data_IF_467097504003
#
_entry.id   IF_467097504003
#
_cell.length_a   1.000
_cell.length_b   1.000
_cell.length_c   1.000
_cell.angle_alpha   90.00
_cell.angle_beta   90.00
_cell.angle_gamma   90.00
#
_symmetry.space_group_name_H-M   'P 1'
#
loop_
_entity.id
_entity.type
_entity.pdbx_description
1 polymer ?
#
# COMPACT_ATOMS: atom_id res chain seq x y z
N UNK A 1 73.33 -20.14 25.28
CA UNK A 1 72.98 -21.54 25.84
C UNK A 1 72.17 -21.50 26.41
N UNK A 2 71.60 -22.50 26.41
CA UNK A 2 69.85 -23.53 27.20
C UNK A 2 68.84 -22.30 26.18
N UNK A 3 67.63 -22.95 26.44
CA UNK A 3 67.40 -24.64 26.18
C UNK A 3 65.92 -25.05 25.21
N UNK A 4 65.40 -25.76 24.77
CA UNK A 4 64.04 -25.78 23.94
C UNK A 4 63.00 -26.35 25.23
N UNK A 5 61.87 -26.01 24.83
CA UNK A 5 60.89 -27.22 25.07
C UNK A 5 59.49 -26.65 24.38
N UNK A 6 58.70 -27.82 23.62
CA UNK A 6 57.36 -27.78 22.89
C UNK A 6 56.63 -28.64 24.04
N UNK A 7 55.38 -27.68 24.28
CA UNK A 7 53.67 -28.37 24.74
C UNK A 7 52.79 -27.90 23.73
N UNK A 8 52.36 -29.12 23.10
CA UNK A 8 50.60 -29.42 22.57
C UNK A 8 50.22 -29.76 23.79
N UNK A 9 48.54 -29.45 23.71
CA UNK A 9 47.60 -30.39 24.29
C UNK A 9 46.34 -30.61 22.83
N UNK A 10 46.16 -31.49 22.36
CA UNK A 10 45.85 -32.91 22.40
C UNK A 10 44.67 -33.07 23.29
N UNK A 11 43.35 -33.39 22.17
CA UNK A 11 42.53 -34.24 22.37
C UNK A 11 40.99 -33.58 23.04
N UNK A 12 39.76 -33.80 22.71
CA UNK A 12 39.38 -35.09 22.30
C UNK A 12 38.03 -34.72 21.94
N UNK A 13 38.14 -35.89 20.62
CA UNK A 13 36.93 -35.80 19.54
C UNK A 13 35.60 -37.21 20.27
N UNK A 14 34.37 -36.69 20.51
CA UNK A 14 33.61 -37.34 20.90
C UNK A 14 32.08 -37.29 19.75
N UNK A 15 31.74 -38.00 19.05
CA UNK A 15 30.69 -37.96 18.44
C UNK A 15 29.65 -38.92 19.52
N UNK A 16 28.08 -38.23 19.28
CA UNK A 16 27.14 -39.15 19.20
C UNK A 16 25.97 -38.73 18.66
N UNK A 17 25.59 -39.34 17.66
CA UNK A 17 24.20 -39.16 16.85
C UNK A 17 23.02 -39.51 17.45
N UNK A 18 21.77 -38.64 17.19
CA UNK A 18 20.93 -38.82 17.31
C UNK A 18 19.67 -38.71 15.92
N UNK A 19 19.61 -39.40 14.82
CA UNK A 19 18.43 -38.76 13.67
C UNK A 19 17.31 -39.59 14.22
N UNK A 20 16.43 -39.10 14.63
CA UNK A 20 15.19 -39.38 14.61
C UNK A 20 13.90 -38.29 14.33
N UNK A 21 13.40 -39.55 12.85
CA UNK A 21 12.00 -39.07 12.43
C UNK A 21 11.39 -38.00 11.72
N UNK A 22 12.00 -37.56 10.44
CA UNK A 22 10.52 -36.87 10.11
C UNK A 22 9.79 -37.96 9.32
N UNK A 23 8.41 -37.37 10.07
CA UNK A 23 7.18 -38.26 9.82
C UNK A 23 6.09 -37.26 10.47
N UNK A 24 5.97 -36.11 10.38
CA UNK A 24 4.58 -35.40 10.47
C UNK A 24 4.58 -34.46 8.72
N UNK A 25 3.48 -34.80 8.37
CA UNK A 25 2.88 -34.24 6.91
C UNK A 25 2.61 -32.87 7.37
N UNK A 26 2.63 -32.21 6.00
CA UNK A 26 1.95 -30.62 5.77
C UNK A 26 0.66 -31.01 5.87
N UNK A 27 0.25 -30.67 7.36
CA UNK A 27 -1.37 -31.04 7.86
C UNK A 27 -1.64 -29.81 8.33
N UNK A 28 -1.03 -28.75 8.28
CA UNK A 28 -1.35 -27.77 9.58
C UNK A 28 -1.09 -25.94 9.12
N UNK A 29 -1.36 -25.83 7.68
CA UNK A 29 -1.15 -24.43 7.67
C UNK A 29 -2.46 -24.09 6.73
N UNK A 30 -3.43 -24.69 6.77
CA UNK A 30 -5.10 -24.67 6.49
C UNK A 30 -5.89 -23.96 8.12
N UNK A 31 -5.57 -23.21 8.65
CA UNK A 31 -5.57 -22.29 9.48
C UNK A 31 -4.76 -21.18 10.26
N UNK A 32 -3.81 -20.20 8.80
CA UNK A 32 -3.32 -19.33 9.30
C UNK A 32 -4.48 -18.44 8.86
N UNK A 33 -5.68 -18.47 9.52
CA UNK A 33 -6.63 -17.20 9.38
C UNK A 33 -5.22 -15.29 9.23
N UNK A 34 -5.95 -15.19 8.05
CA UNK A 34 -5.19 -13.68 7.96
C UNK A 34 -5.23 -13.05 9.32
N UNK A 35 -4.50 -12.74 10.06
CA UNK A 35 -4.27 -11.58 10.91
C UNK A 35 -5.13 -10.28 10.41
N UNK A 36 -6.62 -10.26 10.48
CA UNK A 36 -7.07 -9.33 10.40
C UNK A 36 -6.48 -8.09 11.69
N UNK A 37 -5.27 -7.44 11.14
CA UNK A 37 -4.80 -6.15 11.48
C UNK A 37 -5.74 -4.98 11.09
N UNK A 38 -6.36 -3.82 11.89
CA UNK A 38 -7.18 -2.98 11.48
C UNK A 38 -7.78 -2.54 10.72
N UNK A 39 -8.73 -3.97 9.89
CA UNK A 39 -9.69 -3.53 8.81
C UNK A 39 -10.68 -2.61 9.00
N UNK A 40 -10.82 -1.92 10.33
CA UNK A 40 -12.13 -1.56 10.90
C UNK A 40 -11.47 0.19 10.91
N UNK A 41 -10.19 0.45 10.84
CA UNK A 41 -9.43 1.70 10.75
C UNK A 41 -9.81 2.28 9.07
N UNK A 42 -10.22 3.64 8.58
CA UNK A 42 -9.80 3.85 7.43
C UNK A 42 -8.40 4.36 7.07
N UNK A 43 -8.34 4.65 6.10
CA UNK A 43 -6.73 4.68 5.63
C UNK A 43 -6.71 6.08 4.02
N UNK A 44 -5.86 6.65 3.86
CA UNK A 44 -5.77 7.60 3.32
C UNK A 44 -3.91 7.91 3.22
N UNK A 45 -4.20 7.76 1.62
CA UNK A 45 -3.22 8.36 1.19
C UNK A 45 -2.62 9.58 0.14
N UNK A 46 -1.73 10.16 0.31
CA UNK A 46 -0.97 11.44 -0.85
C UNK A 46 -0.33 11.28 -1.17
N UNK A 47 0.17 11.71 -2.38
CA UNK A 47 1.95 11.61 -2.64
C UNK A 47 2.00 12.25 -3.60
N UNK A 48 2.85 13.92 -3.88
CA UNK A 48 3.36 14.60 -4.79
C UNK A 48 3.73 14.20 -5.88
N UNK A 49 4.91 13.18 -6.05
CA UNK A 49 5.53 12.86 -6.76
C UNK A 49 5.84 11.40 -6.65
N UNK A 50 5.69 10.58 -7.62
CA UNK A 50 6.13 9.23 -7.12
C UNK A 50 7.06 8.52 -8.74
N UNK A 51 8.41 8.04 -8.43
CA UNK A 51 9.03 8.04 -9.58
C UNK A 51 9.32 6.97 -9.38
N UNK A 52 9.43 5.89 -10.87
CA UNK A 52 9.73 4.31 -10.89
C UNK A 52 10.65 4.40 -13.04
N UNK A 53 11.52 5.10 -12.91
CA UNK A 53 12.07 5.98 -13.82
C UNK A 53 13.61 4.42 -13.74
N UNK A 54 13.78 3.99 -14.81
CA UNK A 54 15.06 2.88 -14.82
C UNK A 54 16.14 4.13 -15.81
N UNK A 55 17.23 4.37 -15.72
CA UNK A 55 18.07 5.42 -15.91
C UNK A 55 19.45 4.29 -16.59
N UNK A 56 19.63 4.15 -17.89
CA UNK A 56 21.06 3.55 -18.40
C UNK A 56 21.80 4.17 -19.29
N UNK A 57 22.95 4.07 -18.20
CA UNK A 57 24.34 4.79 -18.77
C UNK A 57 24.78 4.05 -19.81
N UNK A 58 25.82 4.44 -20.80
CA UNK A 58 26.99 4.44 -21.77
C UNK A 58 26.78 2.86 -22.49
N UNK A 59 25.82 2.76 -22.96
CA UNK A 59 25.42 1.88 -23.64
C UNK A 59 24.96 0.32 -22.57
N UNK A 60 24.02 1.11 -21.81
CA UNK A 60 23.56 -0.28 -20.72
C UNK A 60 24.25 -0.85 -19.73
N UNK A 61 25.64 -0.50 -19.79
CA UNK A 61 26.77 -0.63 -19.16
C UNK A 61 26.17 -0.61 -17.27
N UNK A 62 25.59 0.60 -17.32
CA UNK A 62 25.24 0.58 -15.67
C UNK A 62 23.87 1.30 -15.66
N UNK A 63 22.85 0.46 -15.12
CA UNK A 63 21.43 0.56 -14.71
C UNK A 63 21.06 1.14 -13.15
N UNK A 64 20.42 2.70 -13.25
CA UNK A 64 20.21 3.10 -12.24
C UNK A 64 18.97 3.01 -11.66
N UNK A 65 18.11 2.43 -10.51
CA UNK A 65 16.71 2.78 -10.57
C UNK A 65 16.34 3.91 -10.11
N UNK A 66 16.10 4.72 -10.28
CA UNK A 66 15.19 6.30 -9.71
C UNK A 66 13.70 6.08 -9.44
N UNK A 67 14.27 5.08 -8.02
CA UNK A 67 12.45 5.35 -7.07
C UNK A 67 12.66 6.82 -6.27
N UNK A 68 12.11 7.40 -6.28
CA UNK A 68 11.96 8.77 -5.53
C UNK A 68 10.35 8.98 -4.57
N UNK A 69 10.02 9.36 -3.92
CA UNK A 69 8.70 9.66 -3.36
C UNK A 69 8.84 10.70 -3.10
N UNK A 70 8.22 11.98 -2.97
CA UNK A 70 8.11 13.29 -2.87
C UNK A 70 6.62 13.44 -2.01
N UNK A 71 6.75 14.07 -1.02
CA UNK A 71 5.97 14.43 0.19
C UNK A 71 4.74 12.99 0.32
N UNK A 72 5.40 11.32 -0.03
CA UNK A 72 4.63 10.96 0.81
C UNK A 72 4.08 10.44 2.26
N UNK A 73 2.79 10.73 2.03
CA UNK A 73 2.38 10.62 3.67
C UNK A 73 0.89 9.42 3.89
N UNK A 74 0.61 8.30 4.93
CA UNK A 74 0.09 7.53 5.07
C UNK A 74 -0.38 8.02 6.34
N UNK A 75 -1.83 7.93 6.23
CA UNK A 75 -3.04 7.95 7.68
C UNK A 75 -3.06 5.93 7.72
N UNK A 76 -2.95 5.56 9.11
CA UNK A 76 -3.80 5.93 9.86
C UNK A 76 -3.55 7.23 11.26
N UNK A 77 -2.41 7.70 10.87
CA UNK A 77 -1.83 8.72 11.83
C UNK A 77 -2.09 10.18 10.43
N UNK A 78 -2.87 10.78 11.12
CA UNK A 78 -3.14 11.96 9.92
C UNK A 78 -1.83 12.70 10.27
N UNK A 79 -1.51 12.99 8.64
CA UNK A 79 -0.20 13.73 8.06
C UNK A 79 -0.11 14.50 7.34
N UNK A 80 0.91 15.51 7.05
CA UNK A 80 0.86 16.46 6.12
C UNK A 80 2.16 16.89 5.76
N UNK A 81 2.63 16.73 4.77
CA UNK A 81 4.12 16.92 4.24
C UNK A 81 4.04 18.21 3.30
N UNK A 82 4.88 19.24 3.15
CA UNK A 82 5.07 20.52 2.41
C UNK A 82 6.83 20.37 1.64
N UNK A 83 7.22 19.62 0.34
CA UNK A 83 8.19 19.88 0.05
C UNK A 83 8.61 20.52 -1.17
N UNK A 84 9.24 21.77 -1.99
CA UNK A 84 9.15 22.42 -3.11
C UNK A 84 10.33 21.63 -3.92
N UNK A 85 10.91 20.85 -3.77
CA UNK A 85 12.41 20.60 -4.46
C UNK A 85 12.67 19.04 -3.97
N UNK A 86 12.86 17.94 -4.85
CA UNK A 86 13.25 16.82 -4.94
C UNK A 86 14.81 16.79 -5.25
N UNK A 87 15.64 16.19 -4.48
CA UNK A 87 16.86 16.04 -5.01
C UNK A 87 17.07 14.81 -5.14
N UNK A 88 17.87 14.44 -5.90
CA UNK A 88 18.92 13.08 -5.87
C UNK A 88 20.63 13.01 -5.96
N UNK A 89 21.12 12.30 -5.29
CA UNK A 89 22.31 12.62 -4.98
C UNK A 89 22.85 11.59 -6.22
N UNK A 90 23.73 12.03 -6.59
CA UNK A 90 24.93 10.84 -7.18
C UNK A 90 24.44 10.02 -8.74
N UNK A 91 23.46 10.74 -9.62
CA UNK A 91 23.24 10.40 -10.69
C UNK A 91 23.93 11.13 -11.89
N UNK A 92 24.44 12.03 -11.34
CA UNK A 92 25.11 13.40 -12.65
C UNK A 92 26.84 13.54 -11.99
N UNK A 93 28.01 12.19 -11.86
CA UNK A 93 29.09 12.72 -11.83
C UNK A 93 29.53 12.93 -10.35
N UNK A 94 28.71 12.87 -9.22
CA UNK A 94 28.17 12.96 -8.17
C UNK A 94 27.74 14.52 -7.53
N UNK A 95 27.34 14.89 -8.82
CA UNK A 95 26.64 16.32 -8.13
C UNK A 95 24.47 15.85 -7.91
N UNK A 96 24.47 16.43 -7.30
CA UNK A 96 22.88 16.52 -6.71
C UNK A 96 22.18 17.36 -8.04
N UNK A 97 21.08 16.29 -8.62
CA UNK A 97 20.15 16.67 -9.75
C UNK A 97 18.59 16.69 -9.23
N UNK A 98 18.24 18.17 -9.04
CA UNK A 98 16.82 18.16 -9.08
C UNK A 98 16.06 17.58 -9.75
N UNK A 99 15.33 16.24 -9.70
CA UNK A 99 13.98 16.06 -10.53
C UNK A 99 12.44 17.26 -10.09
N UNK A 100 12.38 17.53 -9.17
CA UNK A 100 11.26 18.21 -9.19
C UNK A 100 11.33 19.56 -8.34
N UNK A 101 10.68 20.82 -9.21
CA UNK A 101 10.85 21.96 -8.19
C UNK A 101 9.92 22.31 -8.88
N UNK A 102 9.06 22.98 -7.48
CA UNK A 102 7.64 23.64 -7.35
C UNK A 102 7.56 24.00 -6.43
N UNK A 103 6.51 25.56 -6.52
CA UNK A 103 6.16 26.38 -5.41
C UNK A 103 5.18 26.10 -4.29
N UNK A 104 3.93 25.15 -4.78
CA UNK A 104 3.66 24.38 -4.14
C UNK A 104 3.45 22.93 -4.27
N UNK A 105 3.55 22.57 -3.11
CA UNK A 105 4.15 20.82 -3.18
C UNK A 105 3.29 20.22 -2.08
N UNK A 106 2.25 19.66 -1.75
CA UNK A 106 1.48 19.61 -0.43
C UNK A 106 0.79 18.28 -1.03
N UNK A 107 1.12 17.28 0.18
CA UNK A 107 -0.03 16.12 0.54
C UNK A 107 -0.07 16.43 2.02
N UNK A 108 -1.71 15.69 1.95
CA UNK A 108 -2.27 15.76 3.24
C UNK A 108 -3.15 14.25 3.24
N UNK A 109 -2.80 13.30 4.51
CA UNK A 109 -3.99 12.41 4.55
C UNK A 109 -4.36 12.56 6.13
N UNK A 110 -5.63 12.49 6.11
CA UNK A 110 -6.34 12.06 7.01
C UNK A 110 -7.50 11.20 7.19
N UNK A 111 -7.56 10.78 8.73
CA UNK A 111 -8.50 9.46 8.89
C UNK A 111 -9.08 9.58 10.12
N UNK A 112 -10.23 9.57 10.30
CA UNK A 112 -11.28 10.04 11.45
C UNK A 112 -12.32 8.67 11.42
N UNK A 113 -12.85 8.28 12.79
CA UNK A 113 -13.97 7.23 12.83
C UNK A 113 -15.39 7.36 11.67
N UNK A 114 -15.37 8.50 10.85
CA UNK A 114 -16.28 8.71 10.27
C UNK A 114 -16.06 8.86 8.15
N UNK A 115 -14.62 9.30 8.28
CA UNK A 115 -14.11 9.06 6.78
C UNK A 115 -12.30 8.73 6.72
N UNK A 116 -12.27 8.84 6.01
CA UNK A 116 -10.64 8.99 5.85
C UNK A 116 -10.36 9.62 4.19
N UNK A 117 -9.64 10.90 3.93
CA UNK A 117 -9.45 11.77 3.00
C UNK A 117 -8.31 11.82 2.42
N UNK A 118 -7.55 11.55 1.23
CA UNK A 118 -6.57 11.98 0.25
C UNK A 118 -6.66 13.26 0.22
N UNK A 119 -5.53 13.91 -0.21
CA UNK A 119 -5.45 15.26 -0.99
C UNK A 119 -3.99 15.79 -1.04
N UNK A 120 -3.75 16.30 -2.64
CA UNK A 120 -2.69 16.83 -3.07
C UNK A 120 -3.01 17.85 -4.01
N UNK A 121 -2.00 18.80 -3.33
CA UNK A 121 -2.16 19.82 -4.52
C UNK A 121 -0.56 20.31 -4.89
N UNK A 122 -0.19 20.69 -5.92
CA UNK A 122 1.00 20.90 -6.62
C UNK A 122 0.71 22.20 -7.86
N UNK A 123 1.70 23.17 -7.58
CA UNK A 123 1.81 24.29 -8.34
C UNK A 123 3.16 24.85 -9.07
N UNK A 124 3.07 25.03 -10.26
CA UNK A 124 4.34 25.83 -10.76
C UNK A 124 5.10 24.80 -10.29
N UNK A 125 4.65 23.60 -11.32
CA UNK A 125 5.97 22.45 -11.06
C UNK A 125 6.89 21.78 -12.16
N UNK A 126 7.73 21.98 -12.19
CA UNK A 126 8.58 21.56 -12.94
C UNK A 126 9.41 20.19 -13.13
N UNK A 127 9.37 18.88 -13.77
CA UNK A 127 10.00 17.83 -13.74
C UNK A 127 10.88 17.90 -14.94
N UNK A 128 12.66 17.52 -13.95
CA UNK A 128 13.57 16.96 -15.05
C UNK A 128 13.88 15.71 -14.68
N UNK A 129 14.50 15.52 -16.03
CA UNK A 129 15.09 13.82 -15.84
C UNK A 129 16.96 13.97 -16.61
N UNK A 130 17.44 13.12 -16.00
CA UNK A 130 18.58 12.94 -16.38
C UNK A 130 19.08 12.97 -17.89
N UNK A 131 20.16 13.55 -18.70
CA UNK A 131 20.26 13.57 -19.85
C UNK A 131 19.55 14.47 -20.38
N UNK A 132 18.46 15.55 -20.11
CA UNK A 132 17.69 16.87 -20.41
C UNK A 132 17.87 17.92 -19.67
N UNK A 133 19.24 18.69 -20.39
CA UNK A 133 19.39 19.30 -19.46
C UNK A 133 18.87 20.95 -19.56
N UNK A 134 18.64 20.78 -20.70
CA UNK A 134 18.15 22.28 -21.37
C UNK A 134 16.32 22.43 -21.13
N UNK A 135 15.76 21.04 -21.25
CA UNK A 135 14.27 20.62 -21.54
C UNK A 135 13.84 19.99 -20.36
N UNK A 136 12.83 20.72 -19.40
CA UNK A 136 12.12 20.02 -18.66
C UNK A 136 11.15 18.89 -19.41
N UNK A 137 10.97 17.50 -18.77
CA UNK A 137 10.16 16.37 -19.18
C UNK A 137 8.84 17.05 -18.98
N UNK A 138 8.13 17.28 -18.28
CA UNK A 138 6.67 18.48 -17.95
C UNK A 138 7.09 19.80 -17.27
N UNK A 139 5.77 21.03 -17.58
CA UNK A 139 5.61 21.80 -16.67
C UNK A 139 4.07 21.77 -16.63
N UNK A 140 3.84 22.04 -15.37
CA UNK A 140 2.40 22.18 -15.19
C UNK A 140 2.14 23.51 -14.29
N UNK A 141 1.07 24.11 -14.65
CA UNK A 141 0.35 25.30 -13.83
C UNK A 141 0.03 24.59 -12.58
N UNK A 142 -0.96 24.53 -12.24
CA UNK A 142 -1.61 23.42 -11.20
C UNK A 142 -2.45 22.16 -11.63
N UNK A 143 -1.83 21.44 -10.65
CA UNK A 143 -2.72 19.66 -10.33
C UNK A 143 -3.45 19.84 -8.83
N UNK A 144 -4.58 19.31 -8.88
CA UNK A 144 -5.27 18.40 -7.73
C UNK A 144 -5.60 17.35 -7.60
N UNK A 145 -5.76 16.89 -6.48
CA UNK A 145 -6.08 15.14 -6.66
C UNK A 145 -6.17 15.18 -5.16
N UNK A 146 -7.96 14.36 -5.30
CA UNK A 146 -8.94 14.46 -3.75
C UNK A 146 -9.31 12.74 -4.21
N UNK A 147 -9.47 12.25 -2.84
CA UNK A 147 -9.62 10.60 -2.90
C UNK A 147 -10.80 11.01 -1.59
N UNK A 148 -11.89 11.16 -1.31
CA UNK A 148 -12.86 10.99 -0.42
C UNK A 148 -13.76 9.87 0.16
N UNK A 149 -13.59 9.27 1.41
CA UNK A 149 -14.32 7.41 1.70
C UNK A 149 -15.07 7.70 2.89
N UNK A 150 -16.08 8.27 2.97
CA UNK A 150 -16.69 8.29 3.97
C UNK A 150 -17.28 6.69 4.27
N UNK A 151 -17.64 6.77 5.78
CA UNK A 151 -18.51 5.44 6.29
C UNK A 151 -20.11 5.54 5.71
N UNK A 152 -20.42 4.71 5.49
CA UNK A 152 -21.71 4.18 4.43
C UNK A 152 -21.63 4.94 3.01
N UNK A 153 -21.20 5.44 2.64
CA UNK A 153 -21.22 6.52 1.55
C UNK A 153 -20.35 5.79 0.36
N UNK A 154 -20.99 6.59 -0.77
CA UNK A 154 -20.07 5.92 -2.28
C UNK A 154 -18.84 6.65 -2.28
N UNK A 155 -17.79 6.21 -2.34
CA UNK A 155 -16.30 6.97 -2.46
C UNK A 155 -16.22 7.63 -3.57
N UNK A 156 -15.94 8.91 -3.59
CA UNK A 156 -15.51 10.09 -4.25
C UNK A 156 -14.00 11.10 -4.59
N UNK A 157 -14.01 10.16 -6.28
CA UNK A 157 -12.23 10.90 -6.35
C UNK A 157 -12.25 11.72 -7.42
N UNK A 158 -11.72 12.66 -7.07
CA UNK A 158 -11.66 13.96 -8.17
C UNK A 158 -9.92 14.60 -8.26
N UNK A 159 -9.96 14.65 -9.89
CA UNK A 159 -8.20 14.69 -9.97
C UNK A 159 -8.45 15.88 -11.52
N UNK A 160 -7.99 16.94 -10.98
CA UNK A 160 -8.00 18.30 -12.13
C UNK A 160 -6.84 18.43 -12.43
N UNK A 161 -6.07 19.26 -13.97
CA UNK A 161 -5.34 19.70 -13.57
C UNK A 161 -5.55 20.91 -14.51
N UNK A 162 -5.46 21.89 -14.20
CA UNK A 162 -5.68 23.60 -13.91
C UNK A 162 -4.28 24.44 -14.87
N UNK A 163 -4.77 24.96 -16.03
CA UNK A 163 -3.76 25.77 -16.94
C UNK A 163 -3.58 24.86 -17.80
N UNK A 164 -1.73 25.51 -18.65
CA UNK A 164 -1.17 25.01 -19.43
C UNK A 164 -0.37 23.67 -18.79
N UNK A 165 -0.15 22.41 -19.41
CA UNK A 165 1.01 21.72 -19.70
C UNK A 165 1.87 22.02 -20.48
N UNK A 166 3.01 21.85 -20.60
CA UNK A 166 4.30 21.99 -21.14
C UNK A 166 4.95 20.73 -21.38
N UNK A 167 4.85 19.29 -22.46
CA UNK A 167 5.94 18.63 -22.48
C UNK A 167 7.00 18.66 -23.21
N UNK A 168 8.44 18.19 -22.78
CA UNK A 168 9.68 18.53 -23.73
C UNK A 168 9.54 19.72 -24.58
N UNK A 169 9.45 20.40 -23.94
CA UNK A 169 9.21 22.20 -24.25
C UNK A 169 8.44 22.54 -25.32
N UNK A 170 6.97 21.52 -25.56
CA UNK A 170 6.35 21.98 -26.30
C UNK A 170 4.82 22.40 -25.54
N UNK A 171 4.25 23.13 -25.73
CA UNK A 171 2.86 23.46 -25.01
C UNK A 171 1.49 22.07 -25.71
N UNK A 172 0.96 21.74 -24.60
CA UNK A 172 0.21 20.64 -25.06
C UNK A 172 -1.09 21.12 -24.57
N UNK A 173 -2.35 20.85 -25.61
CA UNK A 173 -3.85 20.90 -25.24
C UNK A 173 -4.35 20.04 -24.79
N UNK A 174 -4.93 19.96 -23.46
CA UNK A 174 -5.04 18.35 -22.72
C UNK A 174 -6.80 18.66 -23.63
N UNK A 175 -6.88 16.98 -23.63
CA UNK A 175 -8.21 16.38 -23.99
C UNK A 175 -8.78 15.74 -22.54
N UNK A 176 -10.07 16.36 -22.54
CA UNK A 176 -10.49 16.13 -20.96
C UNK A 176 -10.50 14.68 -20.63
N UNK A 177 -10.42 13.75 -21.69
CA UNK A 177 -10.72 12.38 -21.34
C UNK A 177 -10.18 11.19 -22.36
N UNK A 178 -8.43 11.42 -22.32
CA UNK A 178 -7.89 10.45 -23.31
C UNK A 178 -6.46 10.62 -22.98
N UNK A 179 -5.93 9.86 -23.28
CA UNK A 179 -4.16 9.65 -23.95
C UNK A 179 -3.77 10.33 -24.29
N UNK A 180 -2.60 11.49 -24.00
CA UNK A 180 -2.05 12.37 -25.06
C UNK A 180 -0.80 11.45 -25.32
N UNK A 181 -0.41 11.54 -26.70
CA UNK A 181 1.15 11.21 -27.11
C UNK A 181 1.68 12.22 -27.83
N UNK A 182 2.98 12.77 -26.71
CA UNK A 182 3.67 13.60 -27.61
C UNK A 182 5.21 12.78 -27.83
N UNK A 183 4.87 12.93 -28.90
CA UNK A 183 6.74 12.86 -29.58
C UNK A 183 7.88 14.06 -29.84
N UNK A 184 8.77 14.19 -29.63
CA UNK A 184 9.98 15.00 -29.53
C UNK A 184 10.79 14.40 -30.39
N UNK A 185 11.24 14.50 -31.94
CA UNK A 185 12.06 14.01 -32.99
C UNK A 185 13.89 14.39 -32.19
N UNK A 186 14.46 13.45 -32.29
CA UNK A 186 15.68 13.44 -31.49
C UNK A 186 15.87 13.37 -29.69
N UNK A 187 14.79 13.74 -29.19
CA UNK A 187 14.52 13.44 -27.86
C UNK A 187 13.74 12.25 -27.12
N UNK A 188 12.43 11.56 -27.27
CA UNK A 188 11.97 10.59 -27.07
C UNK A 188 10.24 10.65 -27.19
N UNK A 189 9.92 10.41 -26.13
CA UNK A 189 8.02 10.07 -26.52
C UNK A 189 7.87 10.01 -25.28
N UNK A 190 6.52 10.59 -24.79
CA UNK A 190 5.89 10.80 -23.60
C UNK A 190 4.03 10.66 -24.19
N UNK A 191 3.80 9.72 -23.12
CA UNK A 191 1.99 9.66 -23.24
C UNK A 191 1.56 10.20 -21.25
N UNK A 192 0.68 10.77 -21.72
CA UNK A 192 0.14 11.69 -20.66
C UNK A 192 -0.84 10.71 -20.27
N UNK A 193 -1.52 9.94 -19.26
CA UNK A 193 -2.49 9.75 -18.85
C UNK A 193 -3.47 10.64 -17.88
N UNK A 194 -4.39 11.33 -18.04
CA UNK A 194 -4.74 12.35 -17.44
C UNK A 194 -5.98 12.50 -16.16
N UNK A 195 -6.23 12.60 -15.07
CA UNK A 195 -7.44 12.41 -14.40
C UNK A 195 -7.82 11.14 -14.24
N UNK A 196 -7.26 10.32 -13.89
CA UNK A 196 -7.55 9.04 -13.64
C UNK A 196 -8.21 8.86 -12.45
N UNK A 197 -9.70 8.37 -12.41
CA UNK A 197 -10.38 8.47 -11.24
C UNK A 197 -10.52 6.73 -11.12
N UNK A 198 -10.68 6.32 -10.17
CA UNK A 198 -10.99 4.67 -9.72
C UNK A 198 -11.79 4.67 -8.35
N UNK A 199 -12.86 4.24 -7.88
CA UNK A 199 -13.61 4.05 -7.05
C UNK A 199 -14.16 2.81 -7.20
N UNK A 200 -14.58 1.76 -6.33
CA UNK A 200 -15.27 1.19 -5.98
C UNK A 200 -15.94 1.02 -4.35
N UNK A 201 -16.49 0.08 -3.79
CA UNK A 201 -17.78 0.43 -2.79
C UNK A 201 -16.98 0.70 -1.50
N UNK A 202 -15.56 0.86 -1.09
CA UNK A 202 -15.51 1.17 0.14
C UNK A 202 -13.96 2.39 -0.33
N UNK A 203 -13.22 1.85 -1.34
CA UNK A 203 -12.03 2.66 -1.65
C UNK A 203 -12.27 3.62 -3.17
N UNK A 204 -11.59 4.53 -3.14
CA UNK A 204 -11.52 5.77 -4.10
C UNK A 204 -10.02 5.94 -4.28
N UNK A 205 -9.51 6.20 -5.88
CA UNK A 205 -7.92 7.05 -5.66
C UNK A 205 -8.32 7.80 -7.34
N UNK A 206 -7.22 8.79 -7.02
CA UNK A 206 -7.63 9.85 -7.53
C UNK A 206 -6.31 9.78 -8.14
N UNK A 207 -5.58 9.95 -9.61
CA UNK A 207 -4.46 10.22 -9.91
C UNK A 207 -4.81 11.94 -10.95
N UNK A 208 -4.43 12.71 -10.78
CA UNK A 208 -3.98 13.64 -11.63
C UNK A 208 -3.15 13.89 -12.91
N UNK A 209 -2.20 13.30 -13.16
CA UNK A 209 -1.51 13.43 -13.69
C UNK A 209 -0.08 11.83 -13.96
N UNK A 210 -0.21 11.08 -14.73
CA UNK A 210 0.37 9.73 -14.60
C UNK A 210 1.29 9.80 -16.28
N UNK A 211 2.53 9.58 -16.38
CA UNK A 211 3.28 9.55 -17.42
C UNK A 211 3.71 8.41 -17.63
N UNK A 212 3.82 8.04 -19.06
CA UNK A 212 4.99 6.44 -19.11
C UNK A 212 5.92 7.62 -20.30
N UNK A 213 7.19 7.06 -19.93
CA UNK A 213 8.33 8.04 -20.77
C UNK A 213 9.23 7.44 -21.04
N UNK A 214 9.47 7.23 -22.42
CA UNK A 214 10.55 7.05 -23.09
C UNK A 214 11.71 8.05 -23.81
N UNK A 215 12.57 7.91 -23.04
CA UNK A 215 13.62 9.42 -23.85
C UNK A 215 14.88 8.59 -23.88
N UNK A 216 15.15 9.21 -25.10
CA UNK A 216 16.76 8.16 -25.96
C UNK A 216 17.61 9.67 -26.58
N UNK A 217 17.80 10.57 -25.91
CA UNK A 217 18.48 12.26 -26.69
C UNK A 217 19.26 11.44 -28.29
N UNK A 218 19.04 11.71 -28.91
CA UNK A 218 20.06 11.50 -30.39
C UNK A 218 20.28 9.85 -30.52
N UNK A 219 19.34 9.26 -30.26
CA UNK A 219 19.65 7.45 -30.19
C UNK A 219 20.93 6.95 -29.51
N UNK A 220 22.02 7.79 -28.82
CA UNK A 220 22.81 7.52 -28.40
C UNK A 220 23.20 6.53 -27.47
N UNK A 221 22.53 6.34 -26.73
CA UNK A 221 22.32 5.21 -25.52
C UNK A 221 23.35 5.66 -24.60
N UNK A 222 23.20 7.08 -24.42
CA UNK A 222 24.28 7.41 -23.21
C UNK A 222 23.62 7.80 -22.21
N UNK A 223 22.17 8.22 -22.10
CA UNK A 223 21.50 8.24 -20.61
C UNK A 223 19.76 7.92 -21.57
N UNK A 224 19.32 6.90 -21.76
CA UNK A 224 18.28 6.46 -21.59
C UNK A 224 17.71 5.98 -20.27
N UNK A 225 16.31 6.85 -20.84
CA UNK A 225 15.62 6.82 -19.29
C UNK A 225 14.21 6.24 -19.85
N UNK A 226 13.76 5.09 -19.59
CA UNK A 226 12.19 4.96 -19.69
C UNK A 226 11.62 4.36 -17.81
N UNK A 227 10.44 4.66 -18.24
CA UNK A 227 9.42 4.01 -16.68
C UNK A 227 8.18 5.31 -17.00
N UNK A 228 7.67 5.26 -15.53
CA UNK A 228 6.33 5.39 -14.95
C UNK A 228 6.54 6.51 -13.91
N UNK A 229 5.81 7.32 -14.37
CA UNK A 229 5.75 8.84 -13.21
C UNK A 229 3.85 9.34 -12.63
N UNK A 230 4.05 9.61 -11.59
CA UNK A 230 2.79 9.93 -11.20
C UNK A 230 2.56 11.17 -10.56
N UNK A 231 2.07 12.14 -10.59
CA UNK A 231 1.82 13.32 -10.16
C UNK A 231 0.35 13.61 -9.64
N UNK A 232 0.87 14.41 -8.42
CA UNK A 232 -0.24 14.04 -7.26
C UNK A 232 -1.57 12.86 -7.49
N UNK A 233 -1.31 12.03 -6.32
CA UNK A 233 -2.35 11.43 -6.34
C UNK A 233 -2.72 11.44 -5.20
N UNK A 234 -4.19 10.59 -4.87
CA UNK A 234 -4.50 10.74 -3.71
C UNK A 234 -5.40 9.40 -3.46
N UNK A 235 -5.65 8.55 -2.15
CA UNK A 235 -6.12 7.31 -2.00
C UNK A 235 -6.60 7.57 -0.88
N UNK A 236 -8.11 6.33 -0.89
CA UNK A 236 -8.86 6.62 0.28
C UNK A 236 -9.63 5.32 0.34
N UNK A 237 -9.42 4.80 1.88
CA UNK A 237 -10.43 2.93 1.84
C UNK A 237 -11.15 4.17 3.32
N UNK A 238 -12.82 3.92 2.97
CA UNK A 238 -13.43 4.15 3.66
C UNK A 238 -13.75 3.00 5.29
N UNK A 239 -13.45 3.74 6.87
CA UNK A 239 -13.58 2.87 7.59
C UNK A 239 -14.46 2.33 7.53
N UNK A 240 -14.90 1.32 8.74
CA UNK A 240 -15.81 0.23 8.97
C UNK A 240 -17.14 1.13 9.25
N UNK A 241 -18.75 0.98 8.87
CA UNK A 241 -19.61 1.52 8.82
C UNK A 241 -20.29 1.04 10.22
N UNK A 242 -20.55 2.21 10.92
CA UNK A 242 -21.29 1.61 12.16
C UNK A 242 -21.78 0.56 11.84
N UNK A 243 -22.40 -0.43 12.59
CA UNK A 243 -23.54 -1.90 12.68
C UNK A 243 -24.90 -1.03 12.63
N UNK A 244 -25.13 -0.54 11.67
CA UNK A 244 -27.06 0.04 12.09
C UNK A 244 -27.43 -1.42 12.40
N UNK A 245 -27.57 -0.66 14.28
CA UNK A 245 -28.40 -1.73 15.34
C UNK A 245 -30.34 -1.57 14.10
N UNK A 246 -29.82 -2.71 13.89
CA UNK A 246 -31.46 -3.04 13.31
C UNK A 246 -32.30 -3.12 14.52
N UNK A 247 -32.83 -1.59 14.75
CA UNK A 247 -33.82 -1.95 15.95
C UNK A 247 -34.95 -2.70 15.14
N UNK A 248 -35.26 -4.00 16.07
CA UNK A 248 -35.87 -5.22 16.12
C UNK A 248 -37.38 -4.53 15.64
N UNK A 249 -38.03 -4.81 15.32
CA UNK A 249 -39.61 -3.93 14.93
C UNK A 249 -40.15 -4.55 16.38
N UNK A 250 -40.47 -3.35 17.02
CA UNK A 250 -41.22 -3.39 18.32
C UNK A 250 -43.03 -3.80 17.85
N UNK A 251 -43.39 -4.92 18.20
CA UNK A 251 -44.63 -5.77 18.33
C UNK A 251 -45.33 -4.14 18.69
N UNK A 252 -45.96 -3.75 18.11
CA UNK A 252 -47.20 -3.42 18.74
C UNK A 252 -48.69 -4.61 19.07
N UNK A 253 -48.84 -4.09 20.55
CA UNK A 253 -49.82 -5.42 20.91
C UNK A 253 -51.51 -5.16 20.54
N UNK A 254 -51.83 -5.97 19.35
CA UNK A 254 -53.19 -6.21 18.75
C UNK A 254 -53.36 -7.59 18.73
N UNK A 255 -54.83 -7.72 19.95
CA UNK A 255 -55.48 -8.78 19.54
C UNK A 255 -55.37 -9.57 20.85
N UNK A 256 -56.48 -10.01 22.04
CA UNK A 256 -56.79 -11.27 22.57
C UNK A 256 -57.51 -12.14 21.51
N UNK A 257 -56.74 -13.51 21.51
CA UNK A 257 -57.27 -14.59 21.32
C UNK A 257 -56.79 -15.65 22.54
N UNK A 258 -57.78 -16.46 22.07
CA UNK A 258 -58.15 -17.57 23.25
C UNK A 258 -57.24 -18.71 23.33
N UNK A 259 -57.14 -19.52 24.21
CA UNK A 259 -56.21 -20.73 23.95
C UNK A 259 -57.34 -21.84 23.87
N UNK A 260 -57.03 -22.44 22.46
CA UNK A 260 -57.38 -24.16 22.61
C UNK A 260 -57.22 -24.98 22.08
N UNK A 261 -56.36 -25.77 23.18
CA UNK A 261 -55.38 -26.88 22.77
C UNK A 261 -55.42 -28.17 22.28
N UNK A 262 -54.94 -28.45 21.23
CA UNK A 262 -54.56 -29.74 20.94
C UNK A 262 -53.03 -30.29 20.98
N UNK A 263 -52.50 -31.41 21.55
CA UNK A 263 -51.32 -31.39 21.23
C UNK A 263 -50.80 -32.97 19.77
N UNK A 264 -49.68 -33.45 19.79
CA UNK A 264 -48.81 -33.47 18.83
C UNK A 264 -49.40 -33.33 17.47
N UNK A 265 -48.47 -33.07 16.19
CA UNK A 265 -47.24 -33.90 16.22
C UNK A 265 -46.13 -32.88 15.60
N UNK A 266 -44.74 -33.64 16.15
CA UNK A 266 -43.09 -33.21 15.66
C UNK A 266 -43.30 -33.26 14.11
N UNK A 267 -42.59 -32.24 13.72
CA UNK A 267 -41.07 -32.02 12.26
C UNK A 267 -41.50 -30.44 12.06
N UNK A 268 -40.44 -29.95 12.10
CA UNK A 268 -39.77 -28.88 11.46
C UNK A 268 -38.35 -28.92 11.79
N UNK A 269 -37.19 -28.91 10.94
CA UNK A 269 -35.99 -28.38 10.11
C UNK A 269 -35.15 -28.97 11.49
N UNK A 270 -34.65 -30.35 10.81
CA UNK A 270 -33.48 -31.03 11.69
C UNK A 270 -31.99 -30.04 10.38
N UNK A 271 -31.46 -29.06 11.03
CA UNK A 271 -30.69 -28.43 10.29
C UNK A 271 -29.55 -28.95 11.62
N UNK A 272 -28.59 -30.17 11.06
CA UNK A 272 -27.29 -30.06 11.54
C UNK A 272 -26.44 -30.30 12.58
N UNK A 273 -27.10 -30.22 13.72
CA UNK A 273 -26.89 -30.42 14.99
C UNK A 273 -26.28 -31.65 16.00
N UNK A 274 -25.09 -32.03 15.59
CA UNK A 274 -24.37 -33.33 15.93
C UNK A 274 -23.96 -33.28 17.41
N UNK A 275 -24.79 -34.11 18.37
CA UNK A 275 -24.91 -34.29 19.93
C UNK A 275 -24.25 -34.27 20.49
N UNK A 276 -23.08 -34.46 19.92
CA UNK A 276 -21.38 -34.39 20.23
C UNK A 276 -20.63 -32.86 20.52
N UNK A 277 -21.32 -32.19 20.33
CA UNK A 277 -21.00 -30.32 20.40
C UNK A 277 -20.41 -30.45 22.13
N UNK A 278 -21.32 -30.47 23.22
CA UNK A 278 -21.05 -30.08 24.22
C UNK A 278 -19.83 -30.87 24.89
N UNK A 279 -19.30 -32.57 24.15
CA UNK A 279 -18.19 -32.89 24.55
C UNK A 279 -16.92 -32.40 23.84
N UNK A 280 -17.34 -31.55 22.99
CA UNK A 280 -15.98 -30.73 22.29
C UNK A 280 -15.49 -29.85 23.35
N UNK A 281 -16.75 -28.57 23.16
CA UNK A 281 -16.38 -27.76 24.20
C UNK A 281 -15.94 -28.13 25.57
N UNK A 282 -16.09 -29.47 26.52
CA UNK A 282 -15.72 -29.47 27.73
C UNK A 282 -14.53 -29.96 27.10
N UNK A 283 -14.14 -30.61 25.95
CA UNK A 283 -12.77 -31.37 26.07
C UNK A 283 -11.51 -30.02 25.85
N UNK A 284 -11.96 -29.01 25.37
CA UNK A 284 -10.60 -28.13 24.81
C UNK A 284 -10.40 -27.55 26.32
N UNK A 285 -11.43 -27.12 27.17
CA UNK A 285 -11.22 -26.44 28.78
C UNK A 285 -9.71 -27.88 29.72
N UNK A 286 -10.46 -29.15 29.83
CA UNK A 286 -9.41 -29.79 30.30
C UNK A 286 -8.11 -29.79 29.55
N UNK A 287 -7.76 -29.77 28.46
CA UNK A 287 -6.46 -30.08 27.54
C UNK A 287 -5.79 -28.20 27.82
N UNK A 288 -6.56 -27.33 27.93
CA UNK A 288 -5.85 -26.20 28.67
C UNK A 288 -5.35 -25.93 30.16
N UNK A 289 -6.04 -26.55 30.67
CA UNK A 289 -5.83 -26.51 32.36
C UNK A 289 -4.56 -27.49 32.81
N UNK A 290 -4.20 -28.77 31.49
CA UNK A 290 -3.14 -29.30 32.00
C UNK A 290 -1.81 -28.94 30.86
N UNK A 291 -2.25 -28.26 30.60
CA UNK A 291 -0.97 -27.34 29.43
C UNK A 291 -0.46 -26.40 29.95
N UNK A 292 -1.94 -25.59 31.07
CA UNK A 292 -1.03 -24.59 31.22
C UNK A 292 -0.05 -24.49 33.07
N UNK A 293 -0.77 -25.76 33.69
CA UNK A 293 -0.72 -25.93 34.52
C UNK A 293 1.28 -26.70 34.52
N UNK A 294 1.83 -27.45 33.08
CA UNK A 294 3.01 -27.66 32.86
C UNK A 294 3.37 -26.94 32.78
N UNK A 295 3.76 -25.43 32.14
CA UNK A 295 4.23 -24.66 31.70
C UNK A 295 4.29 -23.54 32.98
N UNK A 296 3.51 -23.11 34.15
CA UNK A 296 3.72 -23.24 34.85
C UNK A 296 4.70 -23.57 36.16
N UNK A 297 4.80 -24.97 36.06
CA UNK A 297 5.48 -25.91 36.61
C UNK A 297 7.29 -25.95 36.29
N UNK A 298 7.24 -25.82 34.75
CA UNK A 298 8.53 -25.91 34.18
C UNK A 298 9.09 -24.25 34.57
N UNK A 299 8.18 -23.20 34.38
CA UNK A 299 8.97 -21.95 34.61
C UNK A 299 9.29 -22.19 36.20
N UNK A 300 8.47 -22.32 37.46
CA UNK A 300 9.07 -22.40 38.86
C UNK A 300 10.31 -23.51 38.90
N UNK A 301 10.29 -23.81 37.93
CA UNK A 301 11.75 -24.90 38.14
C UNK A 301 13.20 -24.39 37.84
N UNK A 302 13.15 -23.15 37.08
CA UNK A 302 14.07 -21.94 36.33
C UNK A 302 14.29 -20.64 37.24
N UNK A 303 13.66 -20.24 38.02
CA UNK A 303 14.12 -19.78 39.34
C UNK A 303 14.42 -20.00 40.06
#
# INVERSE_FOLDING_TARGET
MNSVNFRRPARRSAAVAAAAVLASGPGALAGAGSAHATDEQGRASAVVLRTGLDVSLLNKTVNVPLAVSLNEVQAPQSAEKTALTAQLDGVDGGNPFTVLRADVAQAKATVTAEKAEGSTRLADAQLHVPGLPLLSLIEVEGITSTATCAAGKAPVADANVLGAVTVLGKRVTLTAGGPTDVTVPGVGEVRLDLSQRETTSRTAAATALELKVSVNPLKLNVAEVEGTLTLAKATCEAPAAPAEQTASPSADPAGDVKPQGAAAESGLAETGGSSMTPYIAGGAVALLAAGGGAVALARRRRS
#
